data_IF_133994840699
#
_entry.id   IF_133994840699
#
_cell.length_a   1.000
_cell.length_b   1.000
_cell.length_c   1.000
_cell.angle_alpha   90.00
_cell.angle_beta   90.00
_cell.angle_gamma   90.00
#
_symmetry.space_group_name_H-M   'P 1'
#
loop_
_entity.id
_entity.type
_entity.pdbx_description
1 polymer ?
#
# COMPACT_ATOMS: atom_id res chain seq x y z
N UNK A 1 -11.78 -0.58 -13.51
CA UNK A 1 -10.52 -0.41 -13.02
C UNK A 1 -10.67 0.17 -11.67
N UNK A 2 -9.73 -0.35 -10.73
CA UNK A 2 -9.74 0.57 -9.29
C UNK A 2 -8.66 1.65 -9.09
N UNK A 3 -9.07 2.40 -8.78
CA UNK A 3 -8.01 3.76 -8.89
C UNK A 3 -7.32 3.25 -7.45
N UNK A 4 -6.06 3.04 -7.53
CA UNK A 4 -5.44 2.88 -5.81
C UNK A 4 -4.68 4.47 -6.03
N UNK A 5 -5.03 5.20 -4.98
CA UNK A 5 -4.59 6.39 -4.70
C UNK A 5 -3.54 5.99 -3.33
N UNK A 6 -2.38 6.54 -3.36
CA UNK A 6 -1.53 6.66 -2.64
C UNK A 6 -0.93 5.41 -1.88
N UNK A 7 -1.48 4.20 -3.03
CA UNK A 7 -0.16 3.36 -2.57
C UNK A 7 1.09 3.10 -2.20
N UNK A 8 1.45 2.37 -1.22
CA UNK A 8 3.37 2.90 -0.42
C UNK A 8 3.67 1.11 0.06
N UNK A 9 4.76 1.02 -0.06
CA UNK A 9 5.08 -0.14 0.93
C UNK A 9 6.59 0.00 1.28
N UNK A 10 6.72 -0.12 2.69
CA UNK A 10 7.85 0.44 3.56
C UNK A 10 8.17 -0.91 4.22
N UNK A 11 9.17 -1.01 4.63
CA UNK A 11 9.82 -2.16 5.86
C UNK A 11 11.07 -1.68 6.49
N UNK A 12 10.54 -1.85 7.86
CA UNK A 12 11.47 -1.54 8.84
C UNK A 12 12.43 -1.68 9.79
N UNK A 13 12.88 -3.02 8.93
CA UNK A 13 13.59 -4.31 9.80
C UNK A 13 14.80 -3.95 10.54
N UNK A 14 15.04 -2.12 10.93
CA UNK A 14 16.21 -1.89 11.62
C UNK A 14 15.39 -1.13 12.80
N UNK A 15 13.59 -1.14 12.83
CA UNK A 15 13.35 -0.62 14.03
C UNK A 15 12.79 -1.61 15.14
N UNK A 16 12.25 -0.89 16.13
CA UNK A 16 11.60 -1.29 17.33
C UNK A 16 10.00 -1.64 16.74
N UNK A 17 9.40 -2.82 16.95
CA UNK A 17 8.05 -2.86 16.56
C UNK A 17 7.34 -2.17 17.53
N UNK A 18 6.09 -1.57 16.48
CA UNK A 18 5.13 -0.63 17.13
C UNK A 18 4.49 -1.06 18.90
N UNK A 19 4.62 -0.36 19.23
CA UNK A 19 4.19 -0.54 20.83
C UNK A 19 2.96 -0.09 20.32
N UNK A 20 1.83 -1.20 20.48
CA UNK A 20 0.34 -1.60 20.83
C UNK A 20 0.04 -2.37 21.52
N UNK A 21 -0.63 -1.46 23.01
CA UNK A 21 -0.95 -1.71 23.89
C UNK A 21 -1.86 -2.74 23.79
N UNK A 22 -2.44 -3.20 22.49
CA UNK A 22 -3.44 -4.07 22.40
C UNK A 22 -3.39 -4.79 21.31
N UNK A 23 -4.15 -6.06 21.33
CA UNK A 23 -3.83 -7.05 20.58
C UNK A 23 -4.72 -6.94 19.08
N UNK A 24 -3.86 -7.30 18.26
CA UNK A 24 -4.19 -6.44 16.57
C UNK A 24 -5.87 -6.79 16.24
N UNK A 25 -6.61 -7.81 17.21
CA UNK A 25 -8.16 -7.99 16.86
C UNK A 25 -9.00 -7.23 17.18
N UNK A 26 -8.50 -6.36 18.77
CA UNK A 26 -8.98 -5.92 19.37
C UNK A 26 -8.50 -4.38 18.93
N UNK A 27 -8.08 -4.08 18.20
CA UNK A 27 -7.87 -2.66 17.38
C UNK A 27 -9.08 -2.19 16.36
N UNK A 28 -9.70 -1.20 17.03
CA UNK A 28 -11.28 -0.84 15.85
C UNK A 28 -10.43 -0.16 14.47
N UNK A 29 -11.02 -0.09 13.46
CA UNK A 29 -10.90 0.51 12.22
C UNK A 29 -10.07 2.19 12.32
N UNK A 30 -10.52 2.79 13.36
CA UNK A 30 -10.15 4.25 13.50
C UNK A 30 -9.00 4.22 14.42
N UNK A 31 -8.54 2.96 15.01
CA UNK A 31 -7.17 3.05 15.32
C UNK A 31 -6.16 2.45 14.18
N UNK A 32 -6.62 1.46 13.70
CA UNK A 32 -5.89 1.15 12.35
C UNK A 32 -5.38 2.58 11.08
N UNK A 33 -6.50 3.01 10.69
CA UNK A 33 -6.41 3.91 10.07
C UNK A 33 -5.21 5.17 10.62
N UNK A 34 -5.20 5.48 12.25
CA UNK A 34 -4.34 6.21 12.99
C UNK A 34 -3.08 5.99 12.94
N UNK A 35 -2.41 4.43 13.08
CA UNK A 35 -1.28 3.83 12.78
C UNK A 35 -0.80 3.31 11.51
N UNK A 36 -1.37 3.33 10.24
CA UNK A 36 -1.04 2.42 9.36
C UNK A 36 -0.95 3.54 8.04
N UNK A 37 -1.95 4.45 8.54
CA UNK A 37 -2.02 5.27 7.24
C UNK A 37 -1.53 6.39 7.37
N UNK A 38 -1.09 6.74 8.22
CA UNK A 38 0.39 8.11 8.83
C UNK A 38 1.15 7.88 7.85
N UNK A 39 1.49 9.28 7.32
CA UNK A 39 2.99 9.29 6.61
C UNK A 39 2.36 8.72 5.09
N UNK A 40 1.47 7.77 5.22
CA UNK A 40 0.88 7.71 2.93
C UNK A 40 0.30 8.86 2.88
N UNK A 41 -0.59 9.12 3.46
CA UNK A 41 -1.44 10.09 3.03
C UNK A 41 -1.23 12.08 3.55
N UNK A 42 -0.06 11.93 3.94
CA UNK A 42 0.22 12.87 4.18
C UNK A 42 0.82 13.68 3.19
N UNK A 43 0.52 15.07 3.45
CA UNK A 43 1.21 15.57 2.07
C UNK A 43 3.01 15.70 2.48
N UNK A 44 4.23 16.01 1.45
CA UNK A 44 5.03 15.97 1.37
C UNK A 44 5.95 17.38 2.17
N UNK A 45 5.43 18.17 2.31
CA UNK A 45 5.54 19.38 3.14
C UNK A 45 6.35 19.33 4.41
N UNK A 46 7.71 19.53 4.41
CA UNK A 46 8.36 19.04 5.34
C UNK A 46 8.40 19.83 6.51
N UNK A 47 6.93 20.67 7.01
CA UNK A 47 6.46 21.56 8.08
C UNK A 47 5.83 21.14 8.97
N UNK A 48 4.64 20.31 8.87
CA UNK A 48 4.12 19.49 9.63
C UNK A 48 4.79 18.44 10.58
N UNK A 49 4.36 18.34 11.77
CA UNK A 49 4.73 17.29 12.88
C UNK A 49 4.14 15.90 12.53
N UNK A 50 5.22 15.48 11.40
CA UNK A 50 4.56 13.96 11.20
C UNK A 50 4.72 13.10 12.85
N UNK A 51 3.54 12.40 12.86
CA UNK A 51 2.83 11.64 13.84
C UNK A 51 4.36 10.40 14.10
N UNK A 52 3.89 9.83 15.17
CA UNK A 52 5.29 8.84 15.99
C UNK A 52 4.46 7.85 14.78
N UNK A 53 3.37 7.25 14.20
CA UNK A 53 3.27 6.23 13.85
C UNK A 53 4.22 6.34 12.17
N UNK A 54 3.74 7.57 11.56
CA UNK A 54 4.77 8.18 10.07
C UNK A 54 6.87 8.32 10.48
N UNK A 55 6.83 8.42 11.23
CA UNK A 55 8.01 8.74 12.12
C UNK A 55 9.56 7.55 11.10
N UNK A 56 10.16 7.53 10.54
CA UNK A 56 11.59 6.95 9.80
C UNK A 56 10.92 5.66 9.44
N UNK A 57 9.90 6.00 8.45
CA UNK A 57 9.64 4.65 7.63
C UNK A 57 10.46 4.83 6.69
N UNK A 58 10.90 3.37 6.15
CA UNK A 58 11.65 3.07 5.14
C UNK A 58 10.87 2.40 4.08
N UNK A 59 10.83 3.33 3.39
CA UNK A 59 9.60 2.86 1.68
C UNK A 59 10.12 1.94 1.11
N UNK A 60 10.07 1.22 0.47
CA UNK A 60 10.39 0.12 -0.47
C UNK A 60 9.64 0.88 -1.80
N UNK A 61 8.79 1.14 -1.44
CA UNK A 61 7.79 1.92 -2.75
C UNK A 61 6.73 3.32 -1.94
N UNK A 62 7.49 4.50 -2.35
CA UNK A 62 7.47 5.88 -2.17
C UNK A 62 5.15 6.09 -2.19
N UNK A 63 4.64 6.88 -1.89
CA UNK A 63 3.13 6.62 -2.00
C UNK A 63 3.30 6.75 -3.67
N UNK A 64 2.28 5.42 -4.37
CA UNK A 64 2.18 5.92 -5.83
C UNK A 64 0.76 6.35 -6.22
N UNK A 65 0.12 6.87 -7.12
CA UNK A 65 -0.87 6.17 -7.65
C UNK A 65 -1.03 5.76 -8.44
N UNK A 66 -1.80 4.48 -9.25
CA UNK A 66 -2.26 3.95 -9.52
C UNK A 66 -3.55 3.27 -10.19
N UNK A 67 -3.82 2.56 -11.63
CA UNK A 67 -4.97 1.92 -12.36
C UNK A 67 -4.87 0.50 -12.11
N UNK A 68 -5.56 0.05 -11.86
CA UNK A 68 -5.64 -1.84 -11.40
C UNK A 68 -7.00 -1.86 -12.66
N UNK A 69 -6.22 -2.99 -13.55
CA UNK A 69 -7.74 -3.83 -14.59
C UNK A 69 -7.39 -5.31 -13.91
N UNK A 70 -8.42 -5.51 -13.27
CA UNK A 70 -8.21 -6.78 -13.12
C UNK A 70 -9.79 -8.05 -13.85
N UNK A 71 -9.44 -8.70 -14.85
CA UNK A 71 -10.30 -9.84 -15.46
C UNK A 71 -10.16 -10.67 -15.80
N UNK A 72 -11.32 -11.53 -15.01
CA UNK A 72 -11.38 -13.33 -14.83
C UNK A 72 -12.82 -13.37 -15.64
N UNK A 73 -12.12 -14.37 -15.70
CA UNK A 73 -13.32 -15.27 -16.92
C UNK A 73 -14.50 -15.92 -16.39
N UNK A 74 -14.57 -16.05 -14.63
CA UNK A 74 -15.33 -16.53 -13.55
C UNK A 74 -15.35 -18.20 -14.21
N UNK A 75 -16.90 -18.74 -13.94
CA UNK A 75 -17.15 -19.61 -14.43
C UNK A 75 -17.66 -20.19 -16.03
N UNK A 76 -17.14 -18.96 -16.69
CA UNK A 76 -17.35 -19.27 -18.35
C UNK A 76 -16.35 -20.45 -19.03
N UNK A 77 -17.07 -21.44 -19.82
CA UNK A 77 -16.26 -22.32 -20.46
C UNK A 77 -15.23 -21.59 -21.25
N UNK A 78 -13.80 -22.19 -21.07
CA UNK A 78 -12.65 -21.70 -22.04
C UNK A 78 -13.09 -21.29 -23.46
N UNK A 79 -13.64 -20.53 -24.01
CA UNK A 79 -13.93 -20.33 -25.60
C UNK A 79 -12.61 -20.44 -26.63
N UNK A 80 -11.93 -19.46 -25.93
CA UNK A 80 -10.35 -19.09 -26.66
C UNK A 80 -9.21 -19.53 -25.60
N UNK A 81 -7.97 -20.43 -26.01
CA UNK A 81 -7.23 -21.18 -25.05
C UNK A 81 -5.89 -19.88 -25.56
N UNK A 82 -6.31 -18.72 -26.10
CA UNK A 82 -5.18 -17.82 -25.84
C UNK A 82 -6.01 -16.40 -24.54
N UNK A 83 -6.76 -16.57 -24.21
CA UNK A 83 -7.33 -15.67 -23.27
C UNK A 83 -6.87 -16.28 -22.24
N UNK A 84 -6.40 -15.88 -20.87
CA UNK A 84 -6.14 -16.33 -19.94
C UNK A 84 -7.14 -15.73 -18.98
N UNK A 85 -7.15 -16.94 -18.18
CA UNK A 85 -8.56 -17.34 -16.80
C UNK A 85 -8.54 -15.99 -16.43
N UNK A 86 -7.27 -15.07 -15.80
CA UNK A 86 -7.11 -14.54 -14.61
C UNK A 86 -6.29 -13.43 -15.50
N UNK A 87 -6.74 -11.82 -15.79
CA UNK A 87 -5.30 -11.18 -16.12
C UNK A 87 -5.73 -9.79 -15.42
N UNK A 88 -4.80 -9.33 -14.88
CA UNK A 88 -4.21 -8.36 -14.44
C UNK A 88 -2.91 -6.80 -15.16
N UNK A 89 -3.81 -5.53 -15.19
CA UNK A 89 -3.18 -4.82 -15.90
C UNK A 89 -2.57 -4.03 -14.85
N UNK A 90 -1.70 -2.64 -14.36
CA UNK A 90 -1.19 -2.34 -13.45
C UNK A 90 -0.72 -0.72 -14.34
N UNK A 91 -0.98 0.14 -14.49
CA UNK A 91 -0.53 1.17 -14.50
C UNK A 91 -0.15 2.33 -13.62
N UNK A 92 0.81 2.53 -13.63
CA UNK A 92 1.75 3.14 -12.46
C UNK A 92 1.74 4.25 -13.25
N UNK A 93 2.43 5.15 -12.70
CA UNK A 93 2.69 6.89 -13.19
C UNK A 93 4.13 6.88 -13.02
N UNK A 94 4.68 7.46 -12.22
CA UNK A 94 5.77 7.48 -11.50
C UNK A 94 6.53 7.02 -9.97
N UNK A 95 7.32 6.11 -10.36
CA UNK A 95 7.48 4.99 -9.38
C UNK A 95 8.97 5.19 -8.69
N UNK A 96 9.21 5.15 -7.82
CA UNK A 96 11.12 5.43 -7.03
C UNK A 96 10.44 4.39 -6.16
N UNK A 97 11.79 3.06 -6.32
CA UNK A 97 12.18 2.23 -5.53
C UNK A 97 13.72 2.45 -4.84
N UNK A 98 13.06 2.13 -3.05
CA UNK A 98 14.60 1.89 -2.42
C UNK A 98 15.16 1.15 -1.77
N UNK A 99 15.99 0.59 -1.57
CA UNK A 99 16.37 -0.58 -1.00
C UNK A 99 17.46 -0.22 -0.55
N UNK A 100 17.64 -0.51 0.88
CA UNK A 100 18.81 -0.44 1.95
C UNK A 100 19.79 -1.67 2.41
N UNK A 101 20.76 -2.10 2.37
CA UNK A 101 21.34 -3.36 3.25
C UNK A 101 20.86 -3.04 4.77
#
# INVERSE_FOLDING_TARGET
>A
SVHLERLALYHDSDRLPWEIDKRWEDISPHEWIEIFEDGINEPTDHHKSVSTWAMNRTFLVYPINAVLQYHRLGNQERSDPNIPFEKVSLVLTDVSLTLTE
#
